data_IF_347298360096
#
_entry.id   IF_347298360096
#
_cell.length_a   1.000
_cell.length_b   1.000
_cell.length_c   1.000
_cell.angle_alpha   90.00
_cell.angle_beta   90.00
_cell.angle_gamma   90.00
#
_symmetry.space_group_name_H-M   'P 1'
#
loop_
_entity.id
_entity.type
_entity.pdbx_description
1 polymer ?
#
# COMPACT_ATOMS: atom_id res chain seq x y z
N UNK A 1 -7.17 -14.24 8.31
CA UNK A 1 -6.51 -13.62 7.74
C UNK A 1 -7.06 -12.79 6.86
N UNK A 2 -6.57 -12.13 5.88
CA UNK A 2 -7.11 -10.43 5.28
C UNK A 2 -6.61 -10.12 4.13
N UNK A 3 -6.94 -9.98 3.34
CA UNK A 3 -7.09 -8.94 1.89
C UNK A 3 -6.52 -7.56 2.03
N UNK A 4 -5.37 -7.33 1.84
CA UNK A 4 -5.08 -5.81 1.59
C UNK A 4 -4.65 -5.23 0.19
N UNK A 5 -6.09 -3.79 0.24
CA UNK A 5 -6.45 -3.07 -0.84
C UNK A 5 -5.43 -2.21 -0.76
N UNK A 6 -3.74 -1.83 -1.76
CA UNK A 6 -3.67 -0.58 -1.40
C UNK A 6 -3.77 0.53 -2.48
N UNK A 7 -4.23 1.75 -2.30
CA UNK A 7 -4.72 2.46 -3.32
C UNK A 7 -4.10 3.74 -3.12
N UNK A 8 -3.65 4.34 -4.68
CA UNK A 8 -2.83 5.70 -4.37
C UNK A 8 -3.12 6.83 -5.36
N UNK A 9 -3.64 7.87 -5.13
CA UNK A 9 -4.14 9.15 -5.98
C UNK A 9 -2.86 9.67 -5.82
N UNK A 10 -2.69 10.02 -7.26
CA UNK A 10 -1.45 10.75 -7.81
C UNK A 10 -1.82 11.64 -8.82
N UNK A 11 -1.58 12.83 -8.48
CA UNK A 11 -2.45 14.37 -9.39
C UNK A 11 -1.18 14.13 -10.52
N UNK A 12 -1.04 14.65 -11.81
CA UNK A 12 0.03 14.48 -12.92
C UNK A 12 0.03 16.13 -12.82
N UNK A 13 0.68 16.71 -14.35
CA UNK A 13 0.79 17.80 -14.66
C UNK A 13 -0.24 18.41 -15.07
N UNK A 14 -0.31 19.69 -15.62
CA UNK A 14 -1.77 20.65 -15.58
C UNK A 14 -2.11 19.40 -17.04
N UNK A 15 -1.60 18.93 -18.19
CA UNK A 15 -1.86 18.99 -19.31
C UNK A 15 -2.51 17.18 -19.04
N UNK A 16 -2.46 16.29 -17.90
CA UNK A 16 -2.82 14.86 -17.16
C UNK A 16 -3.30 14.69 -16.69
N UNK A 17 -4.23 13.61 -16.91
CA UNK A 17 -5.17 13.37 -15.53
C UNK A 17 -4.55 12.81 -14.34
N UNK A 18 -5.06 12.98 -13.67
CA UNK A 18 -4.41 12.15 -12.44
C UNK A 18 -4.55 11.02 -12.42
N UNK A 19 -3.43 9.92 -12.02
CA UNK A 19 -4.00 8.74 -11.80
C UNK A 19 -4.61 8.01 -10.21
N UNK A 20 -5.07 6.67 -10.53
CA UNK A 20 -5.28 5.84 -9.71
C UNK A 20 -4.47 4.86 -9.89
N UNK A 21 -3.75 4.64 -8.67
CA UNK A 21 -2.12 3.41 -8.63
C UNK A 21 -3.17 2.43 -7.46
N UNK A 22 -3.38 1.00 -8.01
CA UNK A 22 -4.25 0.10 -6.91
C UNK A 22 -3.17 -1.16 -7.27
N UNK A 23 -3.28 -1.83 -5.83
CA UNK A 23 -3.06 -3.47 -5.63
C UNK A 23 -3.69 -4.30 -4.90
N UNK A 24 -3.86 -5.34 -4.90
CA UNK A 24 -4.93 -6.33 -3.59
C UNK A 24 -3.26 -7.62 -3.69
N UNK A 25 -3.28 -7.73 -2.13
CA UNK A 25 -2.56 -8.71 -1.87
C UNK A 25 -3.18 -9.95 -0.95
N UNK A 26 -3.01 -10.94 -1.04
CA UNK A 26 -3.64 -11.79 0.48
C UNK A 26 -3.00 -11.53 2.04
N UNK A 27 -2.95 -12.50 2.59
CA UNK A 27 -2.15 -11.96 4.39
C UNK A 27 -0.93 -12.74 3.98
N UNK A 28 -0.39 -13.46 2.82
CA UNK A 28 1.44 -13.78 2.94
C UNK A 28 1.73 -13.16 2.07
N UNK A 29 0.87 -12.11 1.25
CA UNK A 29 2.01 -11.33 0.51
C UNK A 29 1.88 -11.35 -0.70
N UNK A 30 1.16 -12.63 -1.24
CA UNK A 30 1.46 -12.33 -2.82
C UNK A 30 -0.02 -11.85 -3.39
N UNK A 31 0.35 -11.37 -4.67
CA UNK A 31 -0.78 -10.51 -5.73
C UNK A 31 -2.13 -11.35 -5.64
N UNK A 32 -3.08 -10.78 -5.30
CA UNK A 32 -4.29 -11.43 -6.19
C UNK A 32 -4.47 -10.30 -7.31
N UNK A 33 -4.32 -8.90 -7.13
CA UNK A 33 -3.98 -7.85 -8.53
C UNK A 33 -2.86 -7.65 -8.34
N UNK A 34 -2.09 -7.50 -9.33
CA UNK A 34 -0.89 -6.84 -9.39
C UNK A 34 -0.46 -5.44 -9.89
N UNK A 35 0.41 -4.49 -9.05
CA UNK A 35 0.15 -3.13 -9.41
C UNK A 35 -0.05 -2.87 -10.43
N UNK A 36 -1.30 -1.85 -10.75
CA UNK A 36 -2.11 -1.19 -12.05
C UNK A 36 -2.44 0.17 -11.65
N UNK A 37 -2.29 0.97 -12.86
CA UNK A 37 -2.36 1.99 -12.80
C UNK A 37 -4.03 2.50 -13.80
N UNK A 38 -4.77 3.24 -13.32
CA UNK A 38 -5.77 4.21 -14.25
C UNK A 38 -5.59 5.47 -14.26
N UNK A 39 -5.74 5.85 -15.56
CA UNK A 39 -5.97 6.74 -16.15
C UNK A 39 -7.46 7.54 -16.15
N UNK A 40 -7.31 8.73 -14.77
CA UNK A 40 -8.41 8.99 -14.19
C UNK A 40 -10.11 10.19 -15.21
N UNK A 41 -10.60 9.45 -16.00
CA UNK A 41 -11.45 9.99 -16.95
C UNK A 41 -12.86 11.00 -15.98
N UNK A 42 -13.50 9.84 -14.94
CA UNK A 42 -14.81 10.00 -14.55
C UNK A 42 -14.27 9.60 -13.29
N UNK A 43 -14.24 10.14 -11.99
CA UNK A 43 -13.44 10.17 -11.09
C UNK A 43 -14.51 9.00 -10.18
N UNK A 44 -15.76 9.62 -10.62
CA UNK A 44 -17.00 8.17 -9.59
C UNK A 44 -16.81 6.68 -10.65
N UNK A 45 -16.90 6.89 -11.49
CA UNK A 45 -16.80 5.86 -12.36
C UNK A 45 -15.94 5.03 -11.98
N UNK A 46 -14.54 5.16 -12.43
CA UNK A 46 -13.43 4.67 -12.06
C UNK A 46 -13.25 4.24 -10.39
N UNK A 47 -13.90 5.09 -9.71
CA UNK A 47 -13.30 3.77 -8.37
C UNK A 47 -14.50 3.31 -8.15
N UNK A 48 -15.65 3.16 -8.59
CA UNK A 48 -16.96 2.03 -8.97
C UNK A 48 -16.04 0.84 -9.26
N UNK A 49 -15.36 1.24 -10.36
CA UNK A 49 -15.16 0.24 -11.41
C UNK A 49 -13.64 -0.42 -10.35
N UNK A 50 -13.25 0.08 -10.35
CA UNK A 50 -11.66 -0.21 -9.05
C UNK A 50 -12.27 -1.07 -8.25
N UNK A 51 -13.17 -0.75 -7.36
CA UNK A 51 -13.83 -1.21 -6.58
C UNK A 51 -14.57 -2.88 -7.24
N UNK A 52 -15.37 -2.70 -7.86
CA UNK A 52 -16.13 -3.94 -8.36
C UNK A 52 -14.60 -4.87 -9.08
N UNK A 53 -13.51 -4.35 -9.42
CA UNK A 53 -12.06 -5.25 -9.80
C UNK A 53 -11.83 -5.69 -8.40
N UNK A 54 -11.61 -5.12 -7.38
CA UNK A 54 -11.12 -5.49 -6.48
C UNK A 54 -12.32 -6.85 -5.56
N UNK A 55 -13.15 -6.22 -5.43
CA UNK A 55 -14.16 -7.48 -5.24
C UNK A 55 -14.37 -9.19 -5.79
N UNK A 56 -13.76 -8.96 -7.26
CA UNK A 56 -13.54 -9.94 -8.39
C UNK A 56 -12.71 -10.69 -7.57
N UNK A 57 -11.43 -10.26 -7.42
CA UNK A 57 -10.38 -10.43 -6.72
C UNK A 57 -10.42 -11.16 -5.14
N UNK A 58 -11.40 -10.51 -4.43
CA UNK A 58 -11.54 -10.60 -3.12
C UNK A 58 -12.29 -11.69 -2.93
N UNK A 59 -11.73 -12.84 -2.03
CA UNK A 59 -12.41 -14.08 -1.75
C UNK A 59 -13.73 -14.11 -0.94
N UNK A 60 -14.85 -14.22 -0.86
CA UNK A 60 -16.11 -13.62 -0.32
C UNK A 60 -16.22 -13.80 0.86
N UNK A 61 -15.36 -14.71 1.69
CA UNK A 61 -15.10 -15.10 3.42
C UNK A 61 -13.79 -14.78 3.75
N UNK A 62 -13.30 -13.59 3.09
CA UNK A 62 -12.39 -13.35 3.49
C UNK A 62 -12.14 -11.91 3.58
N UNK A 63 -11.95 -11.08 4.63
CA UNK A 63 -11.95 -10.09 5.46
C UNK A 63 -10.96 -8.76 4.46
N UNK A 64 -11.48 -8.03 3.71
CA UNK A 64 -10.54 -6.99 2.85
C UNK A 64 -10.45 -5.30 4.07
N UNK A 65 -9.55 -5.31 3.90
CA UNK A 65 -8.49 -3.99 4.20
C UNK A 65 -8.73 -3.09 3.80
N UNK A 66 -8.76 -1.95 3.41
CA UNK A 66 -8.56 -0.95 2.14
C UNK A 66 -7.35 0.49 3.13
N UNK A 67 -6.31 0.10 2.43
CA UNK A 67 -5.04 1.13 2.67
C UNK A 67 -5.16 2.52 1.59
N UNK A 68 -5.31 3.54 1.89
CA UNK A 68 -4.98 4.47 0.52
C UNK A 68 -4.26 5.18 1.37
N UNK A 69 -3.55 6.14 0.10
CA UNK A 69 -3.10 7.44 0.14
C UNK A 69 -3.68 8.40 -0.45
N UNK A 70 -4.22 9.81 -0.55
CA UNK A 70 -4.88 10.82 -0.61
C UNK A 70 -4.25 12.51 -0.23
N UNK A 71 -3.62 12.88 -1.13
CA UNK A 71 -3.14 14.29 -0.71
C UNK A 71 -4.27 14.93 -0.19
N UNK A 72 -4.06 15.39 1.33
CA UNK A 72 -4.56 16.57 1.94
C UNK A 72 -4.19 17.99 2.81
N UNK A 73 -4.52 18.88 1.40
CA UNK A 73 -4.41 20.36 1.98
C UNK A 73 -3.12 21.16 2.15
N UNK A 74 -2.20 19.79 2.62
CA UNK A 74 -0.46 20.57 2.84
C UNK A 74 0.18 20.84 1.81
N UNK A 75 0.36 20.42 0.45
CA UNK A 75 0.35 21.01 -0.73
C UNK A 75 -0.38 22.03 -1.89
N UNK A 76 0.61 22.89 -1.93
CA UNK A 76 0.08 24.42 -2.19
C UNK A 76 -1.17 24.54 -3.40
N UNK A 77 -2.06 25.71 -3.20
CA UNK A 77 -2.91 25.89 -4.70
C UNK A 77 -3.37 24.84 -4.67
N UNK A 78 -4.91 24.63 -4.31
CA UNK A 78 -5.17 23.33 -4.67
C UNK A 78 -5.68 22.33 -5.82
N UNK A 79 -5.51 21.82 -6.11
CA UNK A 79 -5.82 20.69 -7.29
C UNK A 79 -7.47 20.18 -6.89
N UNK A 80 -8.70 20.98 -6.99
CA UNK A 80 -9.95 20.56 -6.60
C UNK A 80 -10.07 18.72 -6.99
N UNK A 81 -9.46 18.09 -7.65
CA UNK A 81 -9.99 16.65 -8.27
C UNK A 81 -9.14 15.79 -7.05
N UNK A 82 -7.98 16.37 -5.76
CA UNK A 82 -7.69 15.22 -4.93
C UNK A 82 -8.75 15.51 -3.48
N UNK A 83 -9.28 16.51 -3.43
CA UNK A 83 -10.34 16.67 -2.11
C UNK A 83 -11.26 15.67 -2.59
N UNK A 84 -11.79 15.96 -4.01
CA UNK A 84 -12.92 15.19 -4.66
C UNK A 84 -13.07 13.86 -4.06
N UNK A 85 -11.45 12.95 -4.50
CA UNK A 85 -11.12 11.85 -4.53
C UNK A 85 -11.45 11.41 -3.24
N UNK A 86 -10.55 11.94 -2.23
CA UNK A 86 -10.55 12.14 -0.57
C UNK A 86 -11.81 11.76 -0.27
N UNK A 87 -12.64 13.02 -0.23
CA UNK A 87 -14.19 13.00 -0.13
C UNK A 87 -15.04 11.52 -0.30
N UNK A 88 -15.21 10.99 -1.81
CA UNK A 88 -15.26 10.21 -2.29
C UNK A 88 -14.86 9.02 -2.11
N UNK A 89 -13.69 8.71 -1.66
CA UNK A 89 -13.04 7.04 -1.40
C UNK A 89 -13.78 7.12 0.42
N UNK A 90 -13.37 7.90 0.70
CA UNK A 90 -13.85 7.99 2.59
C UNK A 90 -15.72 7.62 2.81
N UNK A 91 -16.35 8.28 1.69
CA UNK A 91 -18.16 7.92 1.50
C UNK A 91 -18.02 6.50 0.99
N UNK A 92 -17.27 5.83 -0.20
CA UNK A 92 -17.53 4.78 -0.11
C UNK A 92 -16.82 3.63 0.75
N UNK A 93 -15.77 3.62 1.45
CA UNK A 93 -15.63 3.49 2.66
C UNK A 93 -16.22 3.10 3.86
N UNK A 94 -16.59 3.94 4.10
CA UNK A 94 -17.39 4.17 5.02
C UNK A 94 -18.88 2.96 4.94
N UNK A 95 -19.88 3.40 3.43
CA UNK A 95 -21.20 2.86 2.98
C UNK A 95 -20.67 1.38 2.86
N UNK A 96 -19.51 0.79 2.57
CA UNK A 96 -18.87 -0.38 2.66
C UNK A 96 -18.25 -1.30 4.02
N UNK A 97 -18.66 -0.38 5.67
CA UNK A 97 -18.07 -0.76 6.02
C UNK A 97 -16.33 -1.15 6.54
N UNK A 98 -15.58 -0.57 5.68
CA UNK A 98 -14.30 -1.12 5.22
C UNK A 98 -13.33 0.22 5.60
N UNK A 99 -14.01 1.71 6.76
CA UNK A 99 -13.46 2.28 6.97
C UNK A 99 -12.56 2.27 8.39
N UNK A 100 -11.12 2.18 8.68
CA UNK A 100 -10.68 1.82 9.69
C UNK A 100 -9.91 3.27 10.14
N UNK A 101 -9.99 3.36 11.33
CA UNK A 101 -9.32 4.46 12.02
C UNK A 101 -8.17 5.04 11.32
N UNK A 102 -7.24 4.12 11.41
CA UNK A 102 -6.03 4.38 10.47
C UNK A 102 -5.72 3.70 8.75
N UNK A 103 -6.84 3.58 8.46
CA UNK A 103 -7.09 3.48 6.73
C UNK A 103 -6.48 4.09 5.73
N UNK A 104 -5.74 5.18 6.05
CA UNK A 104 -5.14 6.69 5.65
C UNK A 104 -3.75 6.22 5.71
N UNK A 105 -2.93 6.67 4.62
CA UNK A 105 -1.47 6.59 4.80
C UNK A 105 -1.04 8.15 4.47
N UNK A 106 -0.99 8.98 5.57
CA UNK A 106 -0.33 9.94 5.77
C UNK A 106 0.94 10.81 4.96
N UNK A 107 1.76 9.71 4.99
CA UNK A 107 3.19 10.00 4.52
C UNK A 107 3.63 9.23 3.52
N UNK A 108 4.61 9.06 2.62
CA UNK A 108 5.30 7.24 1.85
C UNK A 108 6.77 7.80 2.64
N UNK A 109 7.33 6.57 2.42
CA UNK A 109 8.54 6.63 2.24
C UNK A 109 9.41 7.97 1.96
N UNK A 110 10.70 8.22 2.69
CA UNK A 110 11.46 9.03 1.65
C UNK A 110 12.29 8.50 1.29
N UNK A 111 13.65 8.59 0.64
CA UNK A 111 14.68 8.38 -0.20
C UNK A 111 15.70 6.80 0.36
N UNK A 112 15.76 7.43 1.67
CA UNK A 112 16.99 6.73 1.87
C UNK A 112 15.57 5.15 2.26
N UNK A 113 14.99 5.23 3.21
CA UNK A 113 13.80 4.21 3.74
C UNK A 113 13.29 3.75 2.66
N UNK A 114 12.82 4.29 1.38
CA UNK A 114 12.15 4.24 0.29
C UNK A 114 13.38 2.55 -0.44
N UNK A 115 14.92 3.37 -0.36
CA UNK A 115 15.44 2.32 -1.11
C UNK A 115 15.80 1.29 0.04
N UNK A 116 15.98 0.94 1.17
CA UNK A 116 15.92 -0.06 2.34
C UNK A 116 14.60 -1.02 2.60
N UNK A 117 13.48 0.11 2.09
CA UNK A 117 12.25 -1.05 2.23
C UNK A 117 12.09 -1.77 0.78
N UNK A 118 12.89 -1.60 -0.51
CA UNK A 118 12.59 -2.08 -1.79
C UNK A 118 13.56 -2.97 -1.63
N UNK A 119 14.65 -3.08 -0.76
CA UNK A 119 15.72 -4.11 -0.87
C UNK A 119 15.33 -5.10 -0.09
N UNK A 120 14.93 -4.81 0.73
CA UNK A 120 14.13 -6.36 2.23
C UNK A 120 12.83 -6.73 1.21
N UNK A 121 12.16 -6.13 0.56
CA UNK A 121 11.65 -6.97 -0.61
C UNK A 121 12.13 -7.83 -1.24
N UNK A 122 12.98 -7.33 -1.83
CA UNK A 122 13.91 -8.09 -2.67
C UNK A 122 14.38 -9.32 -2.50
N UNK A 123 15.31 -9.01 -1.16
CA UNK A 123 15.73 -9.86 -0.65
C UNK A 123 15.17 -11.19 0.26
N UNK A 124 13.98 -10.88 0.43
CA UNK A 124 13.06 -11.83 1.25
C UNK A 124 11.82 -12.10 -0.01
N UNK A 125 12.52 -12.33 -1.28
CA UNK A 125 11.71 -12.61 -2.47
C UNK A 125 9.99 -12.30 -2.21
N UNK A 126 9.52 -11.32 -1.77
CA UNK A 126 8.72 -10.46 -1.65
C UNK A 126 7.62 -10.12 -3.26
N UNK A 127 8.69 -8.85 -3.78
CA UNK A 127 8.55 -8.40 -4.60
C UNK A 127 10.08 -7.52 -5.20
N UNK A 128 10.54 -8.12 -6.38
CA UNK A 128 11.78 -7.94 -7.27
C UNK A 128 11.10 -6.77 -8.11
N UNK A 129 10.10 -6.30 -8.95
CA UNK A 129 9.39 -5.14 -9.29
C UNK A 129 9.80 -4.24 -8.71
N UNK A 130 9.93 -4.14 -7.16
CA UNK A 130 9.35 -2.77 -6.26
C UNK A 130 11.06 -1.86 -6.72
N UNK A 131 12.42 -2.91 -7.13
CA UNK A 131 13.89 -1.85 -7.24
C UNK A 131 13.43 -0.82 -8.30
N UNK A 132 13.26 -1.67 -9.62
CA UNK A 132 13.30 -0.26 -10.44
C UNK A 132 11.97 0.48 -10.63
N UNK A 133 10.76 0.17 -9.98
CA UNK A 133 9.51 0.68 -9.97
C UNK A 133 9.16 1.46 -8.73
N UNK A 134 9.38 2.85 -8.84
CA UNK A 134 8.94 3.50 -7.41
C UNK A 134 7.77 2.78 -6.97
N UNK A 135 7.08 3.24 -7.93
CA UNK A 135 5.00 3.34 -7.86
C UNK A 135 4.79 2.03 -7.12
N UNK A 136 5.04 1.38 -7.45
CA UNK A 136 5.10 -0.43 -6.74
C UNK A 136 5.61 0.00 -5.29
N UNK A 137 7.04 0.22 -5.48
CA UNK A 137 7.39 0.87 -4.18
C UNK A 137 5.83 1.24 -3.10
N UNK A 138 5.72 2.19 -3.54
CA UNK A 138 4.58 3.22 -3.15
C UNK A 138 3.55 2.29 -2.47
N UNK A 139 2.82 1.25 -3.52
CA UNK A 139 1.59 0.78 -3.45
C UNK A 139 2.03 -0.21 -1.89
N UNK A 140 3.28 -0.74 -1.77
CA UNK A 140 3.95 -2.02 -1.18
C UNK A 140 3.70 -0.81 0.70
N UNK A 141 4.42 -0.08 0.26
CA UNK A 141 4.20 0.87 1.93
C UNK A 141 3.15 1.50 2.50
N UNK A 142 1.89 1.54 1.04
CA UNK A 142 0.37 1.78 1.46
C UNK A 142 -0.22 0.53 1.88
N UNK A 143 -0.40 -0.75 1.58
CA UNK A 143 -0.25 -1.92 2.00
C UNK A 143 -0.25 -2.28 3.25
N UNK A 144 1.24 -2.21 3.23
CA UNK A 144 1.91 -2.67 4.84
C UNK A 144 1.67 -1.28 5.88
N UNK A 145 1.31 0.03 5.55
CA UNK A 145 1.41 0.90 6.83
C UNK A 145 3.20 1.06 6.98
N UNK A 146 3.39 1.09 5.85
CA UNK A 146 4.96 1.35 6.31
C UNK A 146 5.37 3.10 6.34
N UNK A 147 5.99 3.53 7.30
CA UNK A 147 6.13 5.37 7.35
C UNK A 147 7.08 5.39 8.11
N UNK A 148 7.91 6.39 7.96
CA UNK A 148 9.34 6.19 8.60
C UNK A 148 9.60 6.11 10.18
N UNK A 149 8.91 5.90 11.35
CA UNK A 149 8.64 5.65 12.46
C UNK A 149 8.20 3.84 12.44
N UNK A 150 7.52 3.55 11.51
CA UNK A 150 7.13 1.91 11.61
C UNK A 150 8.03 0.89 10.46
N UNK A 151 8.87 1.77 10.00
CA UNK A 151 9.32 1.34 8.38
C UNK A 151 10.41 -0.51 9.43
N UNK A 152 11.10 -0.40 10.94
CA UNK A 152 11.83 -1.36 11.19
C UNK A 152 10.79 -2.50 11.74
N UNK A 153 9.40 -2.34 12.13
CA UNK A 153 8.48 -2.99 12.22
C UNK A 153 8.41 -3.80 11.36
N UNK A 154 7.68 -2.98 10.10
CA UNK A 154 7.03 -3.55 8.98
C UNK A 154 8.06 -4.53 8.45
N UNK A 155 9.31 -4.38 7.84
CA UNK A 155 10.30 -4.85 7.92
C UNK A 155 10.24 -6.61 8.45
N UNK A 156 10.14 -6.54 9.68
CA UNK A 156 9.95 -7.71 10.58
C UNK A 156 8.71 -8.41 10.42
N UNK A 157 7.61 -7.94 10.24
CA UNK A 157 6.74 -8.43 9.77
C UNK A 157 6.36 -9.22 8.47
N UNK A 158 7.15 -8.26 7.30
CA UNK A 158 7.95 -9.25 6.40
C UNK A 158 8.14 -10.23 6.30
N UNK A 159 9.50 -10.15 7.09
CA UNK A 159 10.45 -11.31 7.66
C UNK A 159 9.56 -12.82 7.35
N UNK A 160 8.46 -12.06 9.15
CA UNK A 160 8.07 -13.16 9.95
C UNK A 160 6.90 -13.78 8.99
N UNK A 161 6.53 -12.80 7.75
CA UNK A 161 5.61 -13.61 6.83
C UNK A 161 6.29 -14.78 5.98
N UNK A 162 7.94 -13.94 5.53
CA UNK A 162 8.32 -14.93 4.19
C UNK A 162 8.55 -16.63 4.97
N UNK A 163 8.90 -16.10 6.24
CA UNK A 163 9.05 -17.61 7.09
C UNK A 163 7.99 -18.47 8.02
N UNK A 164 7.27 -17.93 8.08
CA UNK A 164 6.03 -18.59 8.36
C UNK A 164 5.86 -18.41 10.18
N UNK A 165 6.57 -17.14 11.16
CA UNK A 165 6.98 -17.12 11.90
C UNK A 165 5.92 -16.33 12.91
N UNK A 166 4.58 -16.95 13.55
CA UNK A 166 3.84 -16.36 14.40
C UNK A 166 4.13 -15.23 15.68
N UNK A 167 5.33 -16.45 16.55
CA UNK A 167 5.75 -15.72 17.83
C UNK A 167 7.30 -15.86 17.44
N UNK A 168 8.15 -14.08 17.71
CA UNK A 168 9.29 -14.44 17.92
C UNK A 168 10.22 -15.34 19.05
N UNK A 169 10.36 -15.64 18.73
CA UNK A 169 11.64 -16.48 19.72
C UNK A 169 13.30 -15.70 20.09
N UNK A 170 13.65 -16.22 20.99
CA UNK A 170 14.88 -15.64 21.32
C UNK A 170 16.35 -16.12 19.92
N UNK A 171 16.13 -17.34 19.54
CA UNK A 171 16.49 -17.50 18.40
C UNK A 171 16.29 -16.51 16.66
N UNK A 172 15.02 -16.81 16.99
CA UNK A 172 14.14 -16.00 15.72
C UNK A 172 14.66 -14.19 15.48
N UNK A 173 14.63 -13.72 17.00
CA UNK A 173 15.12 -12.41 16.86
C UNK A 173 16.44 -12.24 17.12
N UNK A 174 17.34 -13.03 17.14
CA UNK A 174 18.87 -12.90 16.72
C UNK A 174 19.13 -12.88 15.58
N UNK A 175 18.13 -14.33 14.34
CA UNK A 175 18.37 -13.95 12.67
C UNK A 175 17.68 -12.54 12.30
N UNK A 176 16.64 -12.26 12.72
CA UNK A 176 16.64 -10.86 11.96
C UNK A 176 17.20 -9.99 12.95
N UNK A 177 17.82 -9.64 13.79
CA UNK A 177 18.34 -8.76 14.29
C UNK A 177 19.94 -8.80 13.18
N UNK A 178 20.91 -10.40 12.74
CA UNK A 178 21.47 -10.28 11.59
C UNK A 178 21.03 -9.98 10.44
N UNK A 179 19.72 -10.64 10.12
CA UNK A 179 19.10 -9.89 8.63
C UNK A 179 18.69 -8.27 8.23
N UNK A 180 18.61 -8.28 9.53
CA UNK A 180 18.25 -6.43 9.64
C UNK A 180 19.60 -5.53 9.71
N UNK A 181 20.95 -6.13 10.14
CA UNK A 181 22.21 -5.44 10.31
C UNK A 181 23.06 -5.37 8.91
N UNK A 182 22.43 -6.21 8.08
CA UNK A 182 22.53 -5.99 6.62
C UNK A 182 22.28 -5.33 5.58
N UNK A 183 20.95 -4.22 6.46
CA UNK A 183 20.66 -3.32 6.19
C UNK A 183 20.84 -1.75 6.15
N UNK A 184 21.62 -1.78 7.03
CA UNK A 184 21.72 -0.73 8.50
C UNK A 184 23.54 -0.18 7.33
#
# INVERSE_FOLDING_TARGET
MSNIAAIRWLPQGKDKPPLIQYMLINSVLDYLISPTEISVTDLKKNINDLFIHIDKFSQPNIPLIVHYKSITKSFGKHRRDSAKFHKLINKILRKRKLLKANSRTISLLKRENLTLFKDALYFLDIDCKTKGCAFIAHLWTIALKATNKRFPQVIKQIWKSKYGITRMTKDSSIKFSEFYAHFL
#
